data_IF_648763010168
#
_entry.id   IF_648763010168
#
_cell.length_a   1.000
_cell.length_b   1.000
_cell.length_c   1.000
_cell.angle_alpha   90.00
_cell.angle_beta   90.00
_cell.angle_gamma   90.00
#
_symmetry.space_group_name_H-M   'P 1'
#
loop_
_entity.id
_entity.type
_entity.pdbx_description
1 polymer ?
#
# COMPACT_ATOMS: atom_id res chain seq x y z
N UNK A 1 0.21 21.35 23.94
CA UNK A 1 1.01 21.78 22.99
C UNK A 1 -0.12 21.63 21.70
N UNK A 2 0.14 22.45 20.67
CA UNK A 2 -0.61 22.37 19.40
C UNK A 2 -0.52 20.81 19.07
N UNK A 3 -1.41 20.24 18.06
CA UNK A 3 -1.07 19.28 17.33
C UNK A 3 -0.12 19.52 16.72
N UNK A 4 0.89 19.00 16.10
CA UNK A 4 1.72 19.23 15.19
C UNK A 4 1.29 18.49 14.05
N UNK A 5 0.43 19.06 13.14
CA UNK A 5 -0.22 18.69 12.03
C UNK A 5 1.18 18.23 11.08
N UNK A 6 1.23 16.98 11.14
CA UNK A 6 2.13 16.05 10.72
C UNK A 6 3.14 16.85 9.64
N UNK A 7 4.66 17.49 9.96
CA UNK A 7 5.21 18.40 9.11
C UNK A 7 5.56 17.72 7.75
N UNK A 8 5.97 16.43 7.62
CA UNK A 8 6.36 15.72 6.75
C UNK A 8 5.50 15.29 5.66
N UNK A 9 4.01 15.55 5.79
CA UNK A 9 3.39 15.64 4.99
C UNK A 9 3.10 16.78 3.56
N UNK A 10 3.19 17.47 3.81
CA UNK A 10 3.08 18.95 2.95
C UNK A 10 5.31 18.35 2.55
N UNK A 11 6.04 17.68 2.58
CA UNK A 11 7.43 17.71 2.04
C UNK A 11 7.33 16.79 1.32
N UNK A 12 7.79 16.76 -0.11
CA UNK A 12 8.51 15.54 -0.84
C UNK A 12 9.06 14.50 -0.35
N UNK A 13 8.47 13.67 -1.08
CA UNK A 13 9.17 12.18 -0.23
C UNK A 13 11.11 12.30 -0.85
N UNK A 14 11.08 13.04 -1.77
CA UNK A 14 12.67 12.56 -2.35
C UNK A 14 13.47 13.49 -1.06
N UNK A 15 13.07 14.47 -0.39
CA UNK A 15 13.22 15.53 0.04
C UNK A 15 13.40 14.57 1.66
N UNK A 16 12.65 13.93 2.19
CA UNK A 16 12.34 13.05 3.33
C UNK A 16 13.73 12.02 3.12
N UNK A 17 13.76 11.45 2.48
CA UNK A 17 14.47 10.30 2.38
C UNK A 17 15.90 10.47 1.58
N UNK A 18 16.20 11.88 1.68
CA UNK A 18 17.30 12.44 0.86
C UNK A 18 18.21 11.78 -0.41
N UNK A 19 17.04 11.72 -1.08
CA UNK A 19 16.97 10.99 -2.89
C UNK A 19 18.09 11.97 -3.46
N UNK A 20 18.82 11.59 -4.71
CA UNK A 20 19.67 12.54 -5.12
C UNK A 20 18.67 12.96 -6.52
N UNK A 21 19.03 14.06 -6.75
CA UNK A 21 18.86 14.93 -7.97
C UNK A 21 19.48 14.45 -9.44
N UNK A 22 19.94 12.79 -9.10
CA UNK A 22 20.21 12.69 -10.39
C UNK A 22 19.91 12.08 -11.54
N UNK A 23 19.93 12.54 -12.86
CA UNK A 23 18.90 12.42 -14.04
C UNK A 23 19.58 10.55 -14.40
N UNK A 24 18.89 9.72 -14.09
CA UNK A 24 19.08 8.11 -14.27
C UNK A 24 19.90 7.90 -16.04
N UNK A 25 21.14 7.60 -15.92
CA UNK A 25 21.77 7.53 -17.60
C UNK A 25 20.66 6.12 -18.43
N UNK A 26 20.05 5.48 -17.95
CA UNK A 26 18.65 4.75 -18.62
C UNK A 26 17.57 5.03 -18.06
N UNK A 27 17.15 5.80 -18.58
CA UNK A 27 15.46 6.37 -18.58
C UNK A 27 14.89 5.14 -18.81
N UNK A 28 14.02 4.37 -18.09
CA UNK A 28 12.93 3.65 -18.26
C UNK A 28 11.64 4.00 -17.72
N UNK A 29 10.63 3.71 -18.40
CA UNK A 29 9.32 3.85 -17.69
C UNK A 29 8.94 3.70 -16.32
N UNK A 30 9.51 2.55 -15.58
CA UNK A 30 9.52 2.38 -14.65
C UNK A 30 9.89 3.65 -13.66
N UNK A 31 11.74 3.75 -13.71
CA UNK A 31 12.29 5.20 -13.45
C UNK A 31 11.58 6.48 -13.60
N UNK A 32 11.37 6.73 -14.69
CA UNK A 32 10.47 8.12 -14.57
C UNK A 32 9.36 8.22 -13.96
N UNK A 33 8.55 7.12 -13.43
CA UNK A 33 6.76 7.00 -12.85
C UNK A 33 7.77 7.03 -11.05
N UNK A 34 8.78 6.32 -10.92
CA UNK A 34 9.22 6.80 -9.63
C UNK A 34 10.37 7.99 -8.79
N UNK A 35 10.61 8.56 -10.13
CA UNK A 35 11.16 10.04 -9.54
C UNK A 35 9.97 11.11 -9.71
N UNK A 36 8.94 11.20 -10.76
CA UNK A 36 7.62 11.63 -10.61
C UNK A 36 6.96 11.21 -9.26
N UNK A 37 6.99 10.01 -8.48
CA UNK A 37 6.19 9.92 -7.61
C UNK A 37 7.40 10.71 -6.16
N UNK A 38 8.59 10.47 -6.29
CA UNK A 38 9.52 10.74 -5.40
C UNK A 38 9.51 12.61 -5.09
N UNK A 39 8.94 13.58 -6.02
CA UNK A 39 8.45 14.78 -6.60
C UNK A 39 7.63 15.25 -6.01
N UNK A 40 6.52 14.01 -5.29
CA UNK A 40 5.22 14.30 -5.13
C UNK A 40 5.02 14.64 -3.28
N UNK A 41 4.47 15.93 -2.81
CA UNK A 41 4.57 15.69 -1.55
C UNK A 41 4.10 14.24 -0.91
N UNK A 42 4.91 14.16 0.76
CA UNK A 42 4.12 12.72 1.16
C UNK A 42 2.81 12.41 1.17
N UNK A 43 1.80 13.40 1.84
CA UNK A 43 0.70 13.69 1.55
C UNK A 43 -0.48 13.93 0.21
N UNK A 44 0.10 13.90 -0.68
CA UNK A 44 -1.06 13.80 -1.68
C UNK A 44 -0.11 12.48 -2.36
N UNK A 45 0.60 11.88 -2.59
CA UNK A 45 1.17 10.44 -2.98
C UNK A 45 -0.01 9.71 -3.44
N UNK A 46 -0.51 9.05 -4.46
CA UNK A 46 -1.83 8.15 -4.86
C UNK A 46 -1.49 6.87 -4.48
N UNK A 47 -2.33 6.29 -4.19
CA UNK A 47 -2.37 4.53 -3.91
C UNK A 47 -1.11 4.16 -4.59
N UNK A 48 -1.57 4.33 -6.35
CA UNK A 48 -0.83 3.91 -7.43
C UNK A 48 0.77 4.08 -7.02
N UNK A 49 1.23 5.55 -6.58
CA UNK A 49 2.44 6.51 -6.48
C UNK A 49 3.27 5.23 -4.62
N UNK A 50 2.45 5.14 -3.66
CA UNK A 50 2.64 4.50 -2.54
C UNK A 50 2.98 2.82 -3.00
N UNK A 51 1.98 2.19 -3.70
CA UNK A 51 2.36 1.02 -4.40
C UNK A 51 3.89 1.00 -5.17
N UNK A 52 3.94 1.34 -6.33
CA UNK A 52 5.13 1.65 -6.46
C UNK A 52 5.92 1.68 -5.89
N UNK A 53 6.15 2.77 -5.23
CA UNK A 53 7.57 3.00 -4.67
C UNK A 53 7.85 1.92 -3.25
N UNK A 54 6.70 1.50 -2.53
CA UNK A 54 6.80 0.07 -2.10
C UNK A 54 7.65 -1.18 -2.46
N UNK A 55 6.98 -1.19 -3.98
CA UNK A 55 7.54 -2.35 -4.82
C UNK A 55 9.03 -1.98 -4.93
N UNK A 56 9.36 -1.05 -5.43
CA UNK A 56 11.05 -0.71 -5.00
C UNK A 56 11.53 -0.18 -4.10
N UNK A 57 10.58 -1.03 -2.85
CA UNK A 57 11.79 -0.37 -1.18
C UNK A 57 12.11 0.94 -1.64
N UNK A 58 11.47 1.48 -1.78
CA UNK A 58 11.72 3.41 -1.85
C UNK A 58 11.30 3.94 -0.67
N UNK A 59 11.99 4.17 0.12
CA UNK A 59 11.27 5.37 1.31
C UNK A 59 10.02 4.48 2.10
N UNK A 60 10.45 3.14 2.62
CA UNK A 60 9.99 2.23 3.42
C UNK A 60 9.65 2.94 4.56
N UNK A 61 10.28 3.22 5.17
CA UNK A 61 10.25 4.69 6.45
C UNK A 61 9.28 5.06 6.41
N UNK A 62 8.77 5.87 5.66
CA UNK A 62 7.57 6.87 5.53
C UNK A 62 6.36 6.33 4.78
N UNK A 63 6.91 5.95 3.71
CA UNK A 63 5.82 4.74 3.01
C UNK A 63 4.40 3.60 3.83
N UNK A 64 5.47 2.92 4.71
CA UNK A 64 4.33 1.94 4.97
C UNK A 64 3.54 2.30 6.27
N UNK A 65 3.48 3.68 6.80
CA UNK A 65 2.89 4.14 7.98
C UNK A 65 1.85 4.58 6.99
N UNK A 66 1.60 5.20 5.96
CA UNK A 66 1.12 6.13 5.18
C UNK A 66 0.33 4.77 4.35
N UNK A 67 0.85 3.84 3.99
CA UNK A 67 -0.07 2.53 3.24
C UNK A 67 -0.69 2.46 4.32
N UNK A 68 -0.60 1.76 5.44
CA UNK A 68 -1.27 1.16 6.34
C UNK A 68 -2.45 2.14 6.70
N UNK A 69 -2.53 3.58 7.06
CA UNK A 69 -3.56 4.71 7.09
C UNK A 69 -4.37 4.20 5.99
N UNK A 70 -4.04 4.27 5.13
CA UNK A 70 -5.14 4.24 3.79
C UNK A 70 -5.43 2.37 3.50
N UNK A 71 -4.84 1.64 4.01
CA UNK A 71 -5.14 0.88 4.25
C UNK A 71 -5.79 0.20 4.94
N UNK A 72 -6.21 0.72 6.88
CA UNK A 72 -6.92 0.57 7.35
C UNK A 72 -8.31 1.64 7.12
N UNK A 73 -8.29 2.34 6.50
CA UNK A 73 -9.85 2.93 6.10
C UNK A 73 -10.36 2.10 4.73
N UNK A 74 -9.36 1.78 3.86
CA UNK A 74 -9.97 0.97 2.70
C UNK A 74 -9.08 -0.44 1.84
N UNK A 75 -9.55 -1.59 2.89
CA UNK A 75 -8.62 -2.50 2.36
C UNK A 75 -8.63 -3.13 1.34
N UNK A 76 -9.35 -2.50 0.65
CA UNK A 76 -9.58 -2.69 -0.82
C UNK A 76 -9.28 -1.54 -2.22
N UNK A 77 -8.46 -0.50 -1.26
CA UNK A 77 -7.60 0.60 -2.37
C UNK A 77 -7.11 0.69 -3.51
N UNK A 78 -7.55 1.03 -4.40
CA UNK A 78 -7.16 0.57 -5.76
C UNK A 78 -5.55 1.46 -6.24
N UNK A 79 -4.91 0.90 -6.37
CA UNK A 79 -3.57 1.40 -7.52
C UNK A 79 -3.79 1.23 -8.68
N UNK A 80 -3.46 0.34 -9.13
CA UNK A 80 -2.94 0.24 -10.79
C UNK A 80 -3.24 -1.11 -11.68
N UNK A 81 -3.48 -2.19 -10.31
CA UNK A 81 -3.63 -3.41 -11.07
C UNK A 81 -4.63 -4.32 -10.83
N UNK A 82 -5.38 -3.99 -9.61
CA UNK A 82 -6.97 -4.30 -8.80
C UNK A 82 -6.80 -3.61 -7.21
N UNK A 83 -8.26 -4.19 -6.84
CA UNK A 83 -8.59 -3.44 -5.67
C UNK A 83 -7.95 -4.23 -4.55
N UNK A 84 -7.33 -4.03 -4.07
CA UNK A 84 -6.54 -4.36 -2.53
C UNK A 84 -4.63 -4.52 -3.54
N UNK A 85 -4.63 -4.08 -4.37
CA UNK A 85 -2.89 -4.36 -4.58
C UNK A 85 -2.31 -3.68 -3.69
N UNK A 86 -2.69 -2.65 -2.96
CA UNK A 86 -2.11 -1.91 -2.43
C UNK A 86 -1.57 -2.90 -1.19
N UNK A 87 -2.22 -3.60 -0.15
CA UNK A 87 -2.42 -4.35 0.79
C UNK A 87 -1.76 -5.65 0.25
N UNK A 88 -1.67 -6.19 -1.23
CA UNK A 88 -0.80 -7.03 -1.54
C UNK A 88 0.32 -6.97 -1.69
N UNK A 89 0.82 -5.42 -2.13
CA UNK A 89 2.37 -4.77 -2.25
C UNK A 89 2.93 -4.59 -0.91
N UNK A 90 2.14 -4.45 0.51
CA UNK A 90 2.45 -3.64 1.82
C UNK A 90 3.26 -5.70 2.39
N UNK A 91 2.16 -6.72 2.11
CA UNK A 91 2.59 -7.81 2.57
C UNK A 91 4.31 -8.42 1.76
N UNK A 92 4.34 -7.98 0.92
CA UNK A 92 5.96 -8.48 0.39
C UNK A 92 7.53 -7.77 0.53
N UNK A 93 6.52 -6.53 1.53
CA UNK A 93 7.75 -6.04 2.11
C UNK A 93 8.85 -7.04 2.84
N UNK A 94 9.96 -6.72 2.93
CA UNK A 94 11.08 -7.67 3.37
C UNK A 94 11.04 -7.74 5.01
N UNK A 95 10.93 -8.97 5.18
CA UNK A 95 11.24 -8.77 6.47
C UNK A 95 11.86 -8.32 7.81
N UNK A 96 12.73 -7.80 7.03
CA UNK A 96 13.38 -7.14 8.32
C UNK A 96 13.47 -5.95 8.04
N UNK A 97 12.58 -5.42 7.83
CA UNK A 97 11.73 -4.22 7.73
C UNK A 97 10.56 -4.83 8.99
N UNK A 98 10.05 -5.27 8.99
CA UNK A 98 9.15 -5.43 9.66
C UNK A 98 9.63 -5.85 11.37
N UNK A 99 10.80 -6.46 11.14
CA UNK A 99 11.84 -6.72 12.28
C UNK A 99 12.13 -5.52 13.22
N UNK A 100 11.91 -4.52 12.59
CA UNK A 100 12.52 -2.90 13.24
C UNK A 100 11.03 -2.00 13.27
N UNK A 101 9.83 -2.65 12.71
CA UNK A 101 8.73 -1.99 12.89
C UNK A 101 8.03 -2.60 12.71
N UNK A 102 7.89 -3.40 14.09
CA UNK A 102 6.89 -4.34 14.87
C UNK A 102 5.33 -3.85 14.82
N UNK A 103 4.80 -2.61 15.14
CA UNK A 103 3.64 -2.01 15.62
C UNK A 103 3.17 -1.67 14.48
N UNK A 104 4.04 -1.41 13.04
CA UNK A 104 3.11 -1.07 12.19
C UNK A 104 2.85 -2.50 11.48
N UNK A 105 3.90 -4.09 11.95
CA UNK A 105 2.99 -5.32 11.30
C UNK A 105 1.62 -5.45 12.06
N UNK A 106 2.01 -5.37 13.17
CA UNK A 106 0.45 -5.67 14.16
C UNK A 106 -0.66 -4.97 13.48
N UNK A 107 -0.57 -3.74 12.80
CA UNK A 107 -1.54 -2.68 12.14
C UNK A 107 -2.19 -3.74 11.14
N UNK A 108 -1.04 -3.64 10.05
CA UNK A 108 -1.16 -4.70 8.44
C UNK A 108 -1.87 -5.79 9.21
N UNK A 109 -1.41 -6.51 10.15
CA UNK A 109 -1.64 -7.86 10.23
C UNK A 109 -3.31 -7.84 11.14
N UNK A 110 -3.74 -6.74 11.88
CA UNK A 110 -5.32 -6.96 11.91
C UNK A 110 -6.32 -6.29 11.05
N UNK A 111 -5.64 -5.67 10.05
CA UNK A 111 -6.48 -5.48 9.02
C UNK A 111 -6.60 -6.73 8.24
N UNK A 112 -5.66 -7.84 7.46
CA UNK A 112 -5.38 -8.40 7.00
C UNK A 112 -6.64 -9.52 8.00
N UNK A 113 -6.25 -9.93 9.06
CA UNK A 113 -7.36 -11.19 10.16
C UNK A 113 -9.11 -10.81 10.12
N UNK A 114 -8.96 -9.12 9.92
CA UNK A 114 -10.27 -8.30 9.50
C UNK A 114 -11.16 -8.86 8.42
N UNK A 115 -10.33 -8.61 7.49
CA UNK A 115 -10.49 -8.82 6.20
C UNK A 115 -10.73 -10.24 5.90
N UNK A 116 -9.78 -11.49 6.32
CA UNK A 116 -10.11 -12.82 6.22
C UNK A 116 -11.75 -13.13 7.09
N UNK A 117 -12.30 -12.34 8.05
CA UNK A 117 -13.48 -12.74 8.50
C UNK A 117 -14.18 -12.03 7.51
N UNK A 118 -14.65 -10.88 7.16
CA UNK A 118 -15.13 -10.38 6.26
C UNK A 118 -15.46 -11.39 5.16
N UNK A 119 -13.98 -11.55 4.55
CA UNK A 119 -14.41 -12.63 3.19
C UNK A 119 -15.48 -14.29 3.89
N UNK A 120 -14.76 -14.70 4.94
CA UNK A 120 -15.49 -15.48 5.30
C UNK A 120 -17.04 -15.39 5.62
N UNK A 121 -17.21 -14.12 5.95
CA UNK A 121 -18.93 -13.66 6.60
C UNK A 121 -19.96 -13.50 5.19
N UNK A 122 -19.31 -13.10 4.08
CA UNK A 122 -19.64 -12.24 3.03
C UNK A 122 -19.91 -13.67 1.89
N UNK A 123 -18.78 -15.06 2.42
CA UNK A 123 -19.28 -16.28 1.55
C UNK A 123 -19.70 -16.91 2.17
N UNK A 124 -20.75 -16.87 3.56
CA UNK A 124 -21.15 -17.84 4.15
C UNK A 124 -22.06 -18.94 3.53
N UNK A 125 -23.28 -18.31 2.83
CA UNK A 125 -23.89 -18.95 2.10
C UNK A 125 -23.58 -19.15 0.22
N UNK A 126 -22.33 -18.87 0.10
CA UNK A 126 -21.94 -19.05 -1.12
C UNK A 126 -22.52 -20.42 -2.09
N UNK A 127 -22.58 -21.73 -1.11
CA UNK A 127 -22.64 -22.97 -1.46
C UNK A 127 -23.86 -23.22 -1.90
N UNK A 128 -24.83 -22.53 -1.35
CA UNK A 128 -26.44 -22.56 -1.60
C UNK A 128 -26.82 -21.60 -2.88
N UNK A 129 -25.78 -21.01 -3.04
CA UNK A 129 -26.14 -19.69 -4.04
C UNK A 129 -25.63 -20.47 -5.41
N UNK A 130 -24.34 -21.21 -5.01
CA UNK A 130 -23.80 -22.11 -6.07
C UNK A 130 -24.53 -23.45 -6.95
N UNK A 131 -25.29 -24.12 -5.90
CA UNK A 131 -26.26 -24.93 -5.87
C UNK A 131 -27.67 -24.75 -6.64
N UNK A 132 -27.87 -23.43 -6.83
CA UNK A 132 -29.31 -22.66 -7.39
C UNK A 132 -28.68 -22.63 -8.73
N UNK A 133 -27.21 -23.03 -9.38
CA UNK A 133 -27.14 -22.42 -10.52
C UNK A 133 -27.56 -23.09 -11.38
N UNK A 134 -28.82 -22.44 -12.50
CA UNK A 134 -29.48 -22.96 -13.69
C UNK A 134 -28.66 -23.46 -14.64
N UNK A 135 -27.17 -23.27 -14.38
CA UNK A 135 -26.47 -23.74 -16.15
C UNK A 135 -25.87 -24.83 -15.60
N UNK A 136 -26.26 -25.95 -14.59
CA UNK A 136 -25.30 -26.91 -13.92
C UNK A 136 -23.77 -26.78 -13.88
N UNK A 137 -23.21 -27.94 -12.81
CA UNK A 137 -21.70 -27.71 -12.41
C UNK A 137 -21.07 -27.82 -13.75
N UNK A 138 -20.54 -26.50 -14.36
CA UNK A 138 -19.22 -26.42 -15.68
C UNK A 138 -18.20 -27.02 -14.94
#
# INVERSE_FOLDING_TARGET
>A
MKPRGNLDEDRKLRVLIGWPHAKSSYPSSLVERCEAALDTPLGQLSTEQLRLLIGQEIGLEFLAEKAIDLIEMDPLAHGDFYDGDLISMCQKIPAAFWATHPDLWFRLNEVLEGFDRTVEAVNEHRAQFMAANPYGAR
#
